data_IF_823505499759
#
_entry.id   IF_823505499759
#
_cell.length_a   1.000
_cell.length_b   1.000
_cell.length_c   1.000
_cell.angle_alpha   90.00
_cell.angle_beta   90.00
_cell.angle_gamma   90.00
#
_symmetry.space_group_name_H-M   'P 1'
#
loop_
_entity.id
_entity.type
_entity.pdbx_description
1 polymer ?
#
# COMPACT_ATOMS: atom_id res chain seq x y z
N UNK A 1 0.62 -29.43 15.68
CA UNK A 1 0.76 -28.22 16.18
C UNK A 1 0.64 -27.32 14.72
N UNK A 2 -0.41 -27.03 14.02
CA UNK A 2 -0.92 -26.41 13.13
C UNK A 2 -0.74 -24.80 13.44
N UNK A 3 0.42 -24.49 12.62
CA UNK A 3 0.77 -23.00 12.68
C UNK A 3 0.01 -21.97 12.04
N UNK A 4 -1.54 -22.03 11.91
CA UNK A 4 -2.71 -21.28 11.75
C UNK A 4 -3.16 -20.09 12.30
N UNK A 5 -2.34 -19.88 13.79
CA UNK A 5 -2.95 -19.47 15.36
C UNK A 5 -2.10 -17.83 14.85
N UNK A 6 -1.68 -17.00 14.27
CA UNK A 6 -1.37 -15.96 14.28
C UNK A 6 -1.48 -15.16 12.73
N UNK A 7 -2.34 -15.36 12.25
CA UNK A 7 -2.93 -14.41 11.43
C UNK A 7 -3.89 -13.52 11.73
N UNK A 8 -4.07 -12.48 11.89
CA UNK A 8 -5.18 -11.45 12.03
C UNK A 8 -5.69 -10.95 10.77
N UNK A 9 -5.40 -10.48 9.49
CA UNK A 9 -6.24 -10.48 8.48
C UNK A 9 -5.46 -11.24 7.47
N UNK A 10 -6.38 -11.52 6.83
CA UNK A 10 -6.15 -12.12 5.02
C UNK A 10 -4.99 -11.39 4.27
N UNK A 11 -3.94 -11.30 3.64
CA UNK A 11 -2.89 -10.67 3.12
C UNK A 11 -2.85 -10.73 1.25
N UNK A 12 -2.78 -10.33 0.70
CA UNK A 12 -2.47 -10.21 -0.73
C UNK A 12 -1.33 -9.12 -0.94
N UNK A 13 -0.72 -9.94 -1.46
CA UNK A 13 1.02 -8.73 -1.92
C UNK A 13 1.68 -8.85 -3.50
N UNK A 14 1.74 -7.61 -4.23
CA UNK A 14 2.71 -7.68 -5.41
C UNK A 14 3.27 -6.46 -5.45
N UNK A 15 4.29 -6.26 -6.17
CA UNK A 15 5.37 -5.29 -6.20
C UNK A 15 4.99 -3.88 -6.36
N UNK A 16 3.03 -3.99 -6.68
CA UNK A 16 2.64 -2.62 -6.53
C UNK A 16 1.62 -2.53 -5.43
N UNK A 17 1.16 -3.39 -4.82
CA UNK A 17 0.11 -3.23 -3.68
C UNK A 17 0.26 -4.34 -3.08
N UNK A 18 0.30 -4.20 -1.62
CA UNK A 18 -0.21 -5.07 -0.60
C UNK A 18 -1.21 -4.21 0.00
N UNK A 19 -2.43 -5.71 0.58
CA UNK A 19 -3.69 -5.63 1.20
C UNK A 19 -4.13 -6.34 2.02
N UNK A 20 -4.88 -5.69 2.93
CA UNK A 20 -5.45 -6.48 4.14
C UNK A 20 -6.89 -6.87 3.97
N UNK A 21 -7.33 -7.76 4.20
CA UNK A 21 -8.84 -8.29 3.80
C UNK A 21 -9.35 -8.78 5.01
N UNK A 22 -10.28 -8.51 5.53
CA UNK A 22 -10.80 -9.25 6.60
C UNK A 22 -10.57 -9.53 8.24
N UNK A 23 -10.89 -10.15 9.13
CA UNK A 23 -10.28 -10.15 10.42
C UNK A 23 -11.15 -8.91 10.82
N UNK A 24 -10.72 -8.14 11.71
CA UNK A 24 -11.02 -6.98 12.30
C UNK A 24 -11.18 -5.30 11.38
N UNK A 25 -10.82 -6.11 10.17
CA UNK A 25 -11.39 -5.27 9.06
C UNK A 25 -12.95 -5.18 8.84
N UNK A 26 -13.47 -5.58 9.43
CA UNK A 26 -15.09 -6.41 8.89
C UNK A 26 -16.07 -5.17 9.85
N UNK A 27 -15.38 -4.32 10.93
CA UNK A 27 -16.05 -3.57 11.29
C UNK A 27 -15.27 -2.04 10.83
N UNK A 28 -15.97 -1.52 10.11
CA UNK A 28 -15.72 0.07 9.48
C UNK A 28 -15.85 1.47 10.27
N UNK A 29 -16.26 0.88 10.97
CA UNK A 29 -16.19 1.86 12.22
C UNK A 29 -15.11 1.80 13.08
N UNK A 30 -14.22 0.75 13.52
CA UNK A 30 -13.34 0.67 14.46
C UNK A 30 -12.12 0.11 13.66
N UNK A 31 -11.98 0.45 12.47
CA UNK A 31 -10.78 0.51 11.59
C UNK A 31 -9.39 0.84 11.86
N UNK A 32 -8.65 0.34 12.80
CA UNK A 32 -7.17 0.30 13.19
C UNK A 32 -6.32 -0.58 12.84
N UNK A 33 -5.35 -0.39 11.74
CA UNK A 33 -4.46 -1.70 11.61
C UNK A 33 -3.23 -0.87 12.82
N UNK A 34 -2.43 -2.03 13.22
CA UNK A 34 -1.30 -1.64 14.28
C UNK A 34 0.06 -0.92 13.11
N UNK A 35 0.32 -0.15 14.05
CA UNK A 35 1.67 0.43 13.12
C UNK A 35 2.54 -0.68 11.91
N UNK A 36 2.81 -1.69 13.17
CA UNK A 36 3.56 -3.08 12.44
C UNK A 36 2.81 -3.85 11.17
N UNK A 37 1.78 -3.44 10.80
CA UNK A 37 1.14 -3.72 9.01
C UNK A 37 1.95 -2.62 8.22
N UNK A 38 2.35 -1.45 8.71
CA UNK A 38 2.47 -0.48 7.40
C UNK A 38 3.90 -0.59 6.99
N UNK A 39 4.25 -2.02 7.03
CA UNK A 39 6.31 -1.61 6.74
C UNK A 39 6.56 -1.17 5.83
N UNK A 40 5.42 -1.16 4.19
CA UNK A 40 6.00 -0.23 3.22
C UNK A 40 6.07 1.19 3.25
N UNK A 41 4.77 1.61 4.14
CA UNK A 41 5.07 3.23 4.01
C UNK A 41 5.38 3.70 5.78
N UNK A 42 6.23 2.99 6.16
CA UNK A 42 6.65 2.84 7.67
C UNK A 42 7.04 4.54 8.04
N UNK A 43 6.45 5.62 8.51
CA UNK A 43 6.97 6.56 8.95
C UNK A 43 8.27 7.03 9.13
N UNK A 44 8.91 8.20 8.97
CA UNK A 44 10.90 8.38 9.78
C UNK A 44 9.83 9.55 10.30
N UNK A 45 10.18 9.98 11.58
CA UNK A 45 10.06 11.07 12.68
C UNK A 45 11.23 12.11 11.77
N UNK A 46 10.61 13.82 11.85
CA UNK A 46 11.52 14.21 11.33
C UNK A 46 11.93 14.32 10.61
N UNK A 47 11.54 13.49 9.48
CA UNK A 47 12.00 13.68 8.13
C UNK A 47 11.85 14.77 7.20
N UNK A 48 13.04 15.49 6.48
CA UNK A 48 12.76 17.14 5.93
C UNK A 48 12.08 16.85 4.59
N UNK A 49 11.51 17.90 4.02
CA UNK A 49 10.94 17.51 3.21
C UNK A 49 11.76 17.22 1.88
N UNK A 50 11.77 16.45 1.06
CA UNK A 50 11.86 15.73 -0.40
C UNK A 50 11.05 16.52 -1.35
N UNK A 51 12.31 16.77 -2.58
CA UNK A 51 11.55 17.04 -4.03
C UNK A 51 12.31 15.87 -4.68
N UNK A 52 11.25 15.62 -5.78
CA UNK A 52 11.86 14.49 -6.45
C UNK A 52 11.04 14.91 -7.99
N UNK A 53 11.74 14.96 -8.99
CA UNK A 53 11.45 15.33 -10.27
C UNK A 53 11.12 13.60 -11.17
N UNK A 54 9.99 13.49 -11.51
CA UNK A 54 9.74 12.19 -12.24
C UNK A 54 9.52 12.52 -13.94
N UNK A 55 10.27 12.22 -14.81
CA UNK A 55 9.94 12.05 -15.55
C UNK A 55 9.37 11.24 -16.65
N UNK A 56 8.25 11.24 -17.81
CA UNK A 56 7.81 10.39 -18.48
C UNK A 56 8.14 9.82 -19.79
N UNK A 57 7.71 9.17 -20.47
CA UNK A 57 8.03 9.11 -21.86
C UNK A 57 7.54 8.25 -22.19
N UNK A 58 6.35 8.52 -23.18
CA UNK A 58 4.97 7.91 -23.79
C UNK A 58 4.28 7.41 -22.64
N UNK A 59 3.75 8.29 -21.33
CA UNK A 59 3.12 7.79 -20.32
C UNK A 59 3.80 7.08 -19.50
N UNK A 60 4.92 6.79 -19.54
CA UNK A 60 5.54 5.58 -18.90
C UNK A 60 6.78 6.06 -17.88
N UNK A 61 6.57 6.21 -16.31
CA UNK A 61 8.04 6.91 -16.41
C UNK A 61 9.34 6.04 -16.19
N UNK A 62 10.29 6.88 -16.62
CA UNK A 62 11.25 6.93 -16.90
C UNK A 62 12.71 7.12 -16.29
N UNK A 63 12.71 8.38 -15.50
CA UNK A 63 14.18 9.03 -14.66
C UNK A 63 13.23 9.63 -13.16
N UNK A 64 14.35 9.27 -12.46
CA UNK A 64 14.43 10.21 -11.02
C UNK A 64 14.98 11.31 -10.92
N UNK A 65 14.87 12.32 -10.55
CA UNK A 65 15.81 13.66 -10.70
C UNK A 65 16.40 13.46 -12.11
N UNK A 66 17.64 13.37 -12.19
CA UNK A 66 18.58 13.15 -13.31
C UNK A 66 18.94 11.72 -13.48
N UNK A 67 18.47 10.57 -12.96
CA UNK A 67 19.27 9.37 -13.30
C UNK A 67 17.85 8.64 -14.09
N UNK A 68 18.31 8.17 -15.75
CA UNK A 68 17.71 7.80 -16.20
C UNK A 68 17.46 5.92 -15.66
N UNK A 69 16.07 5.35 -15.65
CA UNK A 69 16.14 4.03 -15.17
C UNK A 69 15.30 3.17 -15.49
N UNK A 70 15.08 2.03 -15.79
CA UNK A 70 14.06 0.60 -16.11
C UNK A 70 12.63 1.61 -14.66
N UNK A 71 11.31 0.84 -15.56
CA UNK A 71 10.47 1.24 -15.04
C UNK A 71 10.36 0.80 -13.25
N UNK A 72 11.06 -0.71 -13.54
CA UNK A 72 10.60 -1.52 -12.29
C UNK A 72 11.86 -1.24 -10.99
N UNK A 73 12.58 -0.61 -11.50
CA UNK A 73 14.22 -0.26 -10.90
C UNK A 73 13.39 1.07 -10.14
N UNK A 74 13.11 2.20 -10.90
CA UNK A 74 12.21 3.50 -10.99
C UNK A 74 11.49 3.14 -9.50
N UNK A 75 10.38 2.07 -9.80
CA UNK A 75 8.86 1.58 -8.80
C UNK A 75 10.18 1.38 -7.33
N UNK A 76 10.92 0.19 -7.18
CA UNK A 76 11.97 -0.30 -6.18
C UNK A 76 12.50 1.11 -5.63
N UNK A 77 13.07 2.28 -6.68
CA UNK A 77 13.86 3.19 -6.09
C UNK A 77 12.63 4.75 -5.02
N UNK A 78 11.93 4.56 -5.73
CA UNK A 78 10.69 5.26 -5.35
C UNK A 78 9.49 4.88 -3.74
N UNK A 79 9.66 3.48 -4.07
CA UNK A 79 8.72 2.88 -3.07
C UNK A 79 9.34 3.26 -1.49
N UNK A 80 10.54 3.02 -1.06
CA UNK A 80 11.08 3.34 0.88
C UNK A 80 11.19 4.78 0.36
N UNK A 81 11.46 6.13 -0.69
CA UNK A 81 11.56 7.06 -0.14
C UNK A 81 9.84 7.64 0.13
N UNK A 82 8.91 7.47 -0.68
CA UNK A 82 8.14 7.79 -0.85
C UNK A 82 7.20 7.38 0.56
N UNK A 83 7.24 6.24 0.91
CA UNK A 83 6.85 5.21 1.84
C UNK A 83 7.28 5.83 3.15
N UNK A 84 8.51 6.31 3.24
CA UNK A 84 9.21 6.83 4.56
C UNK A 84 8.23 8.22 4.76
N UNK A 85 7.31 9.12 4.44
CA UNK A 85 6.26 9.93 4.49
C UNK A 85 5.01 9.56 4.72
N UNK A 86 4.68 8.28 4.46
CA UNK A 86 3.57 7.54 4.91
C UNK A 86 2.37 7.61 3.51
N UNK A 87 3.26 7.59 2.51
CA UNK A 87 2.24 7.88 1.27
C UNK A 87 1.72 6.59 1.30
N UNK A 88 0.96 6.22 0.34
CA UNK A 88 0.38 5.08 0.04
C UNK A 88 -0.23 4.52 0.89
N UNK A 89 -0.70 4.63 2.13
CA UNK A 89 -2.20 3.97 3.35
C UNK A 89 -3.32 4.36 2.30
N UNK A 90 -4.19 3.41 2.01
CA UNK A 90 -5.91 3.93 1.94
C UNK A 90 -6.96 2.96 2.52
N UNK A 91 -7.40 3.29 3.09
CA UNK A 91 -8.57 2.34 3.17
C UNK A 91 -9.88 2.74 2.57
N UNK A 92 -10.60 1.83 2.17
CA UNK A 92 -12.11 2.05 1.81
C UNK A 92 -13.58 0.65 1.77
N UNK A 93 -14.21 1.16 1.84
CA UNK A 93 -15.25 -0.52 1.77
C UNK A 93 -14.89 0.23 -0.24
N UNK A 94 -15.23 -1.48 -0.69
CA UNK A 94 -15.01 -1.85 -2.36
C UNK A 94 -16.00 -2.65 -2.41
N UNK A 95 -17.22 -1.98 -3.10
CA UNK A 95 -18.39 -3.36 -4.11
C UNK A 95 -17.55 -4.48 -4.60
N UNK A 96 -17.84 -5.72 -4.63
CA UNK A 96 -17.38 -6.47 -5.16
C UNK A 96 -18.14 -7.18 -6.26
N UNK A 97 -17.99 -7.22 -7.32
CA UNK A 97 -19.23 -8.27 -8.60
C UNK A 97 -19.92 -9.43 -8.07
N UNK A 98 -20.99 -9.17 -8.10
CA UNK A 98 -22.02 -10.58 -7.73
C UNK A 98 -23.44 -10.68 -6.87
N UNK A 99 -23.34 -9.42 -6.65
CA UNK A 99 -24.80 -8.96 -5.90
C UNK A 99 -25.38 -10.20 -4.51
N UNK A 100 -24.74 -10.83 -4.12
CA UNK A 100 -25.30 -11.66 -2.77
C UNK A 100 -24.45 -11.08 -2.06
N UNK A 101 -25.73 -10.35 -0.98
CA UNK A 101 -25.30 -9.85 0.35
C UNK A 101 -24.54 -11.00 1.27
N UNK A 102 -23.34 -10.85 1.07
CA UNK A 102 -22.50 -11.26 2.13
C UNK A 102 -22.47 -9.75 2.37
N UNK A 103 -23.04 -9.05 3.74
CA UNK A 103 -22.61 -8.26 4.26
C UNK A 103 -21.08 -8.70 4.82
N UNK A 104 -19.98 -8.32 3.65
CA UNK A 104 -18.71 -8.35 3.78
C UNK A 104 -18.38 -6.53 3.80
N UNK A 105 -19.03 -6.33 5.04
CA UNK A 105 -18.54 -4.69 5.33
C UNK A 105 -16.71 -4.70 5.79
N UNK A 106 -16.36 -5.42 4.35
CA UNK A 106 -14.50 -5.35 4.82
C UNK A 106 -14.10 -4.24 4.47
N UNK A 107 -14.12 -3.44 5.52
CA UNK A 107 -12.98 -2.31 5.16
C UNK A 107 -11.76 -2.98 4.54
N UNK A 108 -11.36 -2.49 3.14
CA UNK A 108 -9.75 -3.39 2.74
C UNK A 108 -9.08 -1.84 3.21
N UNK A 109 -8.06 -2.45 3.52
CA UNK A 109 -7.16 -1.52 3.85
C UNK A 109 -6.10 -1.88 3.23
N UNK A 110 -5.34 -1.12 2.30
CA UNK A 110 -4.02 -1.26 1.21
C UNK A 110 -3.02 -0.57 1.60
N UNK A 111 -1.70 -0.52 0.78
CA UNK A 111 -0.72 -0.03 0.75
C UNK A 111 -0.63 -0.38 -0.28
N UNK A 112 0.13 0.86 -1.33
CA UNK A 112 0.55 0.78 -2.66
C UNK A 112 1.52 1.89 -2.46
N UNK A 113 2.41 1.01 -3.42
CA UNK A 113 4.30 1.04 -3.40
C UNK A 113 4.34 2.13 -4.04
N UNK A 114 3.37 2.79 -5.17
CA UNK A 114 3.36 4.25 -5.83
C UNK A 114 2.43 4.60 -6.12
N UNK A 115 2.12 5.71 -5.98
CA UNK A 115 0.92 6.62 -7.05
C UNK A 115 1.36 7.02 -8.82
N UNK A 116 2.09 6.05 -9.11
CA UNK A 116 2.85 6.50 -10.17
C UNK A 116 1.60 6.41 -11.61
#
# INVERSE_FOLDING_TARGET
MSHFGDRVYSIDSNFWRREFVSGDLDDPENLVLPESSYQWTKIVPNASSQKLVIAFRRSIPCRVDDADMKFLSLVNKLNPIVGAYGLGRYAALEEIEGGASILREHGATSQRRCFL
#
